data_IF_335457297567
#
_entry.id   IF_335457297567
#
_cell.length_a   1.000
_cell.length_b   1.000
_cell.length_c   1.000
_cell.angle_alpha   90.00
_cell.angle_beta   90.00
_cell.angle_gamma   90.00
#
_symmetry.space_group_name_H-M   'P 1'
#
loop_
_entity.id
_entity.type
_entity.pdbx_description
1 polymer ?
#
# COMPACT_ATOMS: atom_id res chain seq x y z
N UNK A 1 -82.96 -33.38 -49.20
CA UNK A 1 -81.99 -34.57 -49.06
C UNK A 1 -81.28 -33.73 -47.71
N UNK A 2 -81.60 -33.84 -46.42
CA UNK A 2 -81.55 -34.35 -45.41
C UNK A 2 -80.49 -35.00 -45.28
N UNK A 3 -79.95 -34.85 -43.87
CA UNK A 3 -80.44 -35.14 -42.81
C UNK A 3 -79.29 -34.55 -41.70
N UNK A 4 -79.73 -34.31 -40.72
CA UNK A 4 -78.65 -34.26 -39.54
C UNK A 4 -77.48 -34.97 -38.83
N UNK A 5 -76.81 -34.98 -37.77
CA UNK A 5 -76.74 -35.36 -36.37
C UNK A 5 -74.88 -35.80 -36.57
N UNK A 6 -74.79 -35.27 -35.00
CA UNK A 6 -73.98 -35.49 -34.16
C UNK A 6 -72.81 -36.55 -34.12
N UNK A 7 -71.53 -36.60 -33.30
CA UNK A 7 -71.02 -37.24 -32.24
C UNK A 7 -69.70 -36.13 -31.63
N UNK A 8 -69.69 -36.93 -30.22
CA UNK A 8 -68.96 -35.93 -29.40
C UNK A 8 -67.50 -36.85 -29.39
N UNK A 9 -66.22 -35.68 -28.22
CA UNK A 9 -65.30 -35.98 -27.96
C UNK A 9 -64.82 -35.02 -27.15
N UNK A 10 -64.92 -34.71 -25.80
CA UNK A 10 -63.79 -34.53 -24.55
C UNK A 10 -62.71 -35.32 -24.82
N UNK A 11 -61.48 -35.11 -23.82
CA UNK A 11 -60.70 -33.62 -23.49
C UNK A 11 -59.61 -33.77 -23.54
N UNK A 12 -58.74 -32.63 -23.80
CA UNK A 12 -57.16 -32.80 -22.73
C UNK A 12 -56.66 -31.57 -21.92
N UNK A 13 -56.53 -31.78 -20.81
CA UNK A 13 -55.95 -30.92 -19.72
C UNK A 13 -53.96 -31.13 -20.50
N UNK A 14 -53.33 -29.72 -20.07
CA UNK A 14 -52.17 -29.09 -20.76
C UNK A 14 -51.98 -27.54 -20.92
N UNK A 15 -51.23 -27.29 -20.11
CA UNK A 15 -50.06 -27.28 -19.28
C UNK A 15 -50.08 -25.90 -18.62
N UNK A 16 -49.94 -26.02 -17.20
CA UNK A 16 -49.53 -24.76 -16.10
C UNK A 16 -48.16 -24.10 -16.97
N UNK A 17 -48.22 -22.99 -17.01
CA UNK A 17 -47.24 -22.16 -17.34
C UNK A 17 -46.43 -21.80 -16.20
N UNK A 18 -45.51 -22.21 -16.19
CA UNK A 18 -44.88 -22.10 -14.81
C UNK A 18 -43.92 -20.42 -15.20
N UNK A 19 -44.77 -19.40 -14.39
CA UNK A 19 -43.68 -17.87 -14.59
C UNK A 19 -42.32 -18.19 -13.57
N UNK A 20 -41.22 -18.01 -14.14
CA UNK A 20 -40.46 -17.95 -13.90
C UNK A 20 -39.73 -16.58 -14.00
N UNK A 21 -39.35 -16.63 -12.54
CA UNK A 21 -39.00 -14.75 -12.07
C UNK A 21 -37.67 -14.99 -12.13
N UNK A 22 -37.11 -13.60 -12.47
CA UNK A 22 -35.67 -13.50 -12.82
C UNK A 22 -35.16 -13.67 -11.29
N UNK A 23 -34.13 -14.44 -10.98
CA UNK A 23 -33.27 -14.27 -9.87
C UNK A 23 -32.47 -13.28 -9.59
N UNK A 24 -32.60 -12.04 -8.94
CA UNK A 24 -31.56 -10.90 -8.85
C UNK A 24 -30.41 -11.25 -8.26
N UNK A 25 -29.46 -12.21 -8.81
CA UNK A 25 -27.93 -12.52 -8.25
C UNK A 25 -27.27 -11.22 -7.75
N UNK A 26 -27.27 -10.83 -6.87
CA UNK A 26 -26.73 -10.16 -5.87
C UNK A 26 -25.20 -10.50 -5.70
N UNK A 27 -24.64 -9.53 -6.90
CA UNK A 27 -23.13 -10.19 -6.55
C UNK A 27 -22.85 -9.35 -5.63
N UNK A 28 -22.21 -10.00 -4.30
CA UNK A 28 -21.02 -9.35 -3.42
C UNK A 28 -19.55 -9.50 -4.05
N UNK A 29 -19.32 -7.97 -4.63
CA UNK A 29 -17.56 -7.97 -4.96
C UNK A 29 -16.95 -7.82 -3.36
N UNK A 30 -16.07 -8.60 -2.94
CA UNK A 30 -15.35 -8.69 -1.83
C UNK A 30 -14.42 -8.11 -2.28
N UNK A 31 -14.92 -6.81 -2.28
CA UNK A 31 -12.76 -5.73 -2.82
C UNK A 31 -11.63 -6.80 -1.17
N UNK A 32 -10.70 -7.33 -1.90
CA UNK A 32 -9.58 -7.56 -1.02
C UNK A 32 -9.08 -6.28 -1.19
N UNK A 33 -8.89 -5.47 0.11
CA UNK A 33 -8.12 -4.01 0.10
C UNK A 33 -6.47 -4.65 0.44
N UNK A 34 -5.71 -4.75 -0.26
CA UNK A 34 -4.12 -5.03 -0.27
C UNK A 34 -3.59 -4.35 1.04
N UNK A 35 -3.55 -4.94 2.09
CA UNK A 35 -2.80 -4.36 3.11
C UNK A 35 -1.33 -5.14 3.25
N UNK A 36 -0.09 -4.77 2.49
CA UNK A 36 1.02 -5.05 2.89
C UNK A 36 1.74 -4.78 4.33
N UNK A 37 2.20 -5.76 4.68
CA UNK A 37 3.02 -5.16 6.47
C UNK A 37 3.78 -4.78 5.93
N UNK A 38 4.74 -3.97 6.88
CA UNK A 38 5.47 -2.89 6.60
C UNK A 38 7.20 -3.52 6.32
N UNK A 39 7.81 -2.94 5.17
CA UNK A 39 9.10 -3.64 4.31
C UNK A 39 9.80 -2.54 4.67
N UNK A 40 11.12 -3.34 4.72
CA UNK A 40 12.55 -2.41 4.81
C UNK A 40 13.36 -2.56 3.88
N UNK A 41 14.24 -1.78 3.92
CA UNK A 41 15.45 -1.76 3.43
C UNK A 41 17.03 -1.63 4.29
N UNK A 42 17.96 -1.69 3.29
CA UNK A 42 19.44 -2.12 4.36
C UNK A 42 19.86 -0.65 4.48
N UNK A 43 19.46 0.12 4.10
CA UNK A 43 19.65 2.19 3.92
C UNK A 43 18.60 2.63 5.02
N UNK A 44 17.66 1.16 6.17
CA UNK A 44 16.80 1.71 6.89
C UNK A 44 15.82 3.34 6.87
N UNK A 45 15.10 2.85 5.58
CA UNK A 45 13.85 2.99 5.24
C UNK A 45 13.41 1.86 5.38
N UNK A 46 11.56 2.55 5.35
CA UNK A 46 10.34 1.42 5.74
C UNK A 46 9.45 2.05 4.35
N UNK A 47 8.71 1.11 3.86
CA UNK A 47 7.58 1.18 2.97
C UNK A 47 6.31 0.45 3.35
N UNK A 48 5.22 0.80 3.65
CA UNK A 48 3.99 0.45 3.61
C UNK A 48 2.77 0.54 2.73
N UNK A 49 2.63 -0.67 1.90
CA UNK A 49 1.37 -0.51 1.00
C UNK A 49 0.33 -0.96 1.80
N UNK A 50 -0.44 0.01 0.99
CA UNK A 50 -2.36 0.31 1.36
C UNK A 50 -2.54 0.43 -0.47
N UNK A 51 -3.01 -0.68 -0.55
CA UNK A 51 -3.82 -0.67 -2.08
C UNK A 51 -2.59 -0.85 -3.03
N UNK A 52 -3.14 0.46 -3.91
CA UNK A 52 -1.62 1.07 -5.11
C UNK A 52 -0.80 2.18 -4.16
N UNK A 53 -0.96 2.66 -3.20
CA UNK A 53 -0.13 3.03 -2.23
C UNK A 53 0.92 3.06 -1.27
N UNK A 54 2.45 3.51 -1.57
CA UNK A 54 3.33 3.20 -0.86
C UNK A 54 3.41 4.16 0.30
N UNK A 55 3.61 3.85 1.49
CA UNK A 55 3.77 5.71 2.67
C UNK A 55 4.96 4.91 2.50
N UNK A 56 6.26 5.94 2.63
CA UNK A 56 7.36 5.89 2.66
C UNK A 56 8.12 6.91 4.48
N UNK A 57 9.07 6.32 4.68
CA UNK A 57 9.70 6.97 5.91
C UNK A 57 11.26 6.39 6.36
N UNK A 58 11.68 6.92 7.08
CA UNK A 58 12.93 6.28 7.84
C UNK A 58 13.04 5.31 9.09
N UNK A 59 13.19 4.73 9.58
CA UNK A 59 13.38 3.90 10.90
C UNK A 59 13.70 4.81 11.65
N UNK A 60 13.35 3.74 13.07
CA UNK A 60 13.40 4.48 14.64
C UNK A 60 15.04 3.98 14.68
N UNK A 61 15.64 3.14 13.95
CA UNK A 61 17.21 3.07 14.11
C UNK A 61 17.94 4.25 13.75
N UNK A 62 17.07 4.43 12.07
CA UNK A 62 17.63 5.29 11.10
C UNK A 62 18.00 7.43 12.36
N UNK A 63 16.76 7.49 12.63
CA UNK A 63 16.96 8.41 13.49
C UNK A 63 17.29 8.62 14.71
N UNK A 64 17.06 7.54 15.57
CA UNK A 64 17.94 7.96 16.82
C UNK A 64 19.60 7.73 16.32
N UNK A 65 20.54 6.98 15.21
CA UNK A 65 21.69 7.46 14.50
C UNK A 65 21.78 8.63 14.83
N UNK A 66 20.60 9.37 13.92
CA UNK A 66 20.87 10.76 13.10
C UNK A 66 20.82 11.67 14.21
N UNK A 67 19.91 11.55 15.46
CA UNK A 67 20.00 12.30 16.60
C UNK A 67 18.70 13.17 16.02
N UNK A 68 18.52 14.69 16.67
CA UNK A 68 17.48 15.29 17.07
C UNK A 68 17.34 16.22 15.49
N UNK A 69 16.08 15.64 14.55
CA UNK A 69 16.51 16.19 12.85
C UNK A 69 15.68 17.81 13.32
N UNK A 70 16.10 18.57 12.41
CA UNK A 70 16.04 19.65 12.65
C UNK A 70 15.52 20.10 11.04
N UNK A 71 15.51 19.39 9.99
CA UNK A 71 15.53 20.07 8.92
C UNK A 71 14.67 18.40 7.64
N UNK A 72 14.44 18.59 6.90
CA UNK A 72 13.85 17.54 6.03
C UNK A 72 13.25 18.13 4.62
N UNK A 73 13.77 18.16 3.60
CA UNK A 73 13.85 18.31 2.04
C UNK A 73 13.28 17.14 1.66
N UNK A 74 11.84 17.27 1.27
CA UNK A 74 10.84 16.04 0.58
C UNK A 74 10.32 16.34 -1.03
N UNK A 75 10.34 15.22 -2.07
CA UNK A 75 10.38 15.00 -3.05
C UNK A 75 8.99 16.13 -3.28
N UNK A 76 8.76 16.25 -4.38
CA UNK A 76 7.29 17.23 -5.00
C UNK A 76 6.72 16.04 -5.66
N UNK A 77 4.96 16.59 -5.57
CA UNK A 77 4.04 15.45 -6.21
C UNK A 77 4.25 15.71 -7.50
N UNK A 78 4.25 14.55 -7.92
CA UNK A 78 4.73 14.12 -9.62
C UNK A 78 5.76 13.53 -10.19
N UNK A 79 6.63 13.69 -8.90
CA UNK A 79 7.97 13.18 -9.32
C UNK A 79 7.68 11.77 -9.41
N UNK A 80 8.45 10.96 -10.04
CA UNK A 80 8.80 10.02 -10.71
C UNK A 80 10.12 9.35 -10.02
N UNK A 81 10.27 8.52 -9.41
CA UNK A 81 11.33 7.65 -8.77
C UNK A 81 11.48 6.38 -8.62
N UNK A 82 12.25 5.78 -8.88
CA UNK A 82 13.08 4.19 -9.66
C UNK A 82 13.53 3.80 -8.11
N UNK A 83 12.94 2.53 -7.99
CA UNK A 83 14.02 1.55 -6.36
C UNK A 83 15.22 2.39 -6.51
N UNK A 84 15.87 2.94 -5.05
CA UNK A 84 17.15 3.32 -5.09
C UNK A 84 17.21 4.45 -5.07
N UNK A 85 16.70 5.13 -5.97
CA UNK A 85 16.80 6.56 -6.25
C UNK A 85 16.70 7.34 -4.66
N UNK A 86 17.77 8.61 -4.77
CA UNK A 86 17.84 9.59 -3.63
C UNK A 86 16.00 10.31 -3.83
N UNK A 87 15.36 10.50 -2.95
CA UNK A 87 14.18 10.89 -2.82
C UNK A 87 13.92 12.16 -2.32
N UNK A 88 14.85 12.46 -0.51
CA UNK A 88 14.89 13.34 -0.11
C UNK A 88 15.96 13.27 0.38
N UNK A 89 15.80 13.92 1.50
CA UNK A 89 17.37 14.41 2.83
C UNK A 89 16.90 15.25 3.84
N UNK A 90 17.55 14.34 5.05
CA UNK A 90 16.83 14.70 6.19
C UNK A 90 18.45 14.91 6.89
N UNK A 91 18.00 16.12 7.82
CA UNK A 91 18.83 17.19 8.94
C UNK A 91 19.12 16.93 10.20
N UNK A 92 20.09 16.36 10.49
CA UNK A 92 20.18 16.65 12.29
C UNK A 92 21.69 18.25 12.62
N UNK A 93 21.67 18.28 13.82
CA UNK A 93 22.73 19.31 14.36
C UNK A 93 23.93 17.91 14.36
N UNK A 94 23.59 16.61 13.76
CA UNK A 94 25.17 15.97 13.63
C UNK A 94 25.52 15.50 12.29
N UNK A 95 24.59 15.05 11.85
CA UNK A 95 24.46 14.77 10.29
C UNK A 95 23.58 15.19 9.39
N UNK A 96 24.17 15.03 8.16
CA UNK A 96 22.80 14.55 7.15
C UNK A 96 22.57 13.53 6.27
N UNK A 97 21.65 12.84 6.18
CA UNK A 97 21.67 11.94 5.02
C UNK A 97 20.59 12.04 4.20
N UNK A 98 20.99 11.71 2.78
CA UNK A 98 19.81 11.11 1.91
C UNK A 98 19.34 10.28 2.05
N UNK A 99 17.79 10.04 2.07
CA UNK A 99 16.81 8.92 2.06
C UNK A 99 16.54 8.60 0.28
N UNK A 100 16.72 7.23 0.35
CA UNK A 100 16.26 6.47 -0.90
C UNK A 100 14.76 6.15 -1.01
N UNK A 101 14.47 6.03 -2.02
CA UNK A 101 12.89 5.63 -2.38
C UNK A 101 13.42 3.77 -2.54
N UNK A 102 12.27 2.82 -1.27
CA UNK A 102 12.33 1.86 -1.09
C UNK A 102 11.83 1.01 -2.30
N UNK A 103 10.96 1.68 -3.24
CA UNK A 103 10.23 1.24 -4.52
C UNK A 103 10.06 1.96 -5.62
N UNK A 104 9.87 1.91 -6.58
CA UNK A 104 9.43 2.58 -7.95
C UNK A 104 8.22 3.21 -8.16
N UNK A 105 7.99 4.38 -8.26
CA UNK A 105 6.44 5.18 -8.17
C UNK A 105 6.47 6.30 -8.35
N UNK A 106 5.22 6.99 -8.27
CA UNK A 106 5.28 8.50 -8.85
C UNK A 106 4.75 8.97 -7.62
N UNK A 107 5.27 10.09 -6.95
CA UNK A 107 5.13 10.88 -5.74
C UNK A 107 3.40 11.08 -5.70
N UNK A 108 2.49 11.14 -4.73
CA UNK A 108 1.27 11.29 -4.74
C UNK A 108 0.87 12.18 -3.88
N UNK A 109 1.68 12.48 -2.54
CA UNK A 109 1.58 13.21 -1.60
C UNK A 109 2.92 13.22 -0.84
N UNK A 110 3.43 14.46 0.16
CA UNK A 110 4.63 15.03 0.83
C UNK A 110 3.81 14.95 1.74
N UNK A 111 4.33 15.14 3.05
CA UNK A 111 4.40 15.34 4.59
C UNK A 111 4.87 16.96 5.05
N UNK A 112 4.03 17.91 4.68
CA UNK A 112 4.14 19.08 4.82
C UNK A 112 4.80 19.61 6.61
N UNK A 113 3.85 18.94 7.02
CA UNK A 113 4.29 18.98 8.30
C UNK A 113 5.06 18.59 9.12
N UNK A 114 6.01 17.55 8.21
CA UNK A 114 7.30 17.13 8.22
C UNK A 114 8.06 18.08 7.89
N UNK A 115 8.22 19.04 7.04
CA UNK A 115 8.81 19.92 6.18
C UNK A 115 8.65 20.82 7.39
N UNK A 116 7.17 21.48 8.14
CA UNK A 116 7.86 22.64 8.72
C UNK A 116 8.16 22.22 10.42
N UNK A 117 7.81 21.05 10.92
CA UNK A 117 8.15 20.64 12.03
C UNK A 117 8.70 19.13 11.93
N UNK A 118 10.45 19.35 11.59
CA UNK A 118 10.84 17.72 11.41
C UNK A 118 11.14 17.18 12.63
N UNK A 119 10.72 17.62 13.77
CA UNK A 119 10.63 16.51 15.18
C UNK A 119 9.74 15.66 15.26
N UNK A 120 8.78 15.24 14.42
CA UNK A 120 7.96 14.96 14.03
C UNK A 120 8.26 13.27 13.61
N UNK A 121 9.19 13.11 12.91
CA UNK A 121 10.28 12.05 12.59
C UNK A 121 11.10 11.06 13.56
N UNK A 122 11.35 11.94 14.59
CA UNK A 122 11.82 11.50 15.91
C UNK A 122 10.69 10.90 17.07
N UNK A 123 9.60 12.05 17.28
CA UNK A 123 8.56 11.73 17.89
C UNK A 123 7.52 10.58 17.40
N UNK A 124 7.47 10.24 16.51
CA UNK A 124 5.89 9.46 15.81
C UNK A 124 6.34 9.14 14.46
N UNK A 125 7.34 8.38 14.52
CA UNK A 125 8.60 8.38 13.30
C UNK A 125 7.83 7.01 12.05
N UNK A 126 6.85 5.96 12.89
CA UNK A 126 6.21 5.32 12.06
C UNK A 126 4.44 5.84 11.90
N UNK A 127 4.17 6.57 12.44
CA UNK A 127 2.67 7.51 12.20
C UNK A 127 2.90 8.55 11.67
N UNK A 128 3.08 9.52 12.12
CA UNK A 128 3.14 11.02 12.13
C UNK A 128 4.44 11.54 11.29
N UNK A 129 5.26 10.89 11.35
CA UNK A 129 6.95 11.10 11.05
C UNK A 129 6.90 10.43 9.46
N UNK A 130 5.94 9.62 8.88
CA UNK A 130 6.30 9.36 7.11
C UNK A 130 7.06 10.72 6.31
N UNK A 131 7.49 10.28 5.34
CA UNK A 131 7.95 11.03 4.69
C UNK A 131 7.08 11.62 3.25
N UNK A 132 6.74 10.49 2.56
CA UNK A 132 6.39 10.94 1.32
C UNK A 132 5.34 9.50 1.00
N UNK A 133 4.06 9.86 0.16
CA UNK A 133 3.53 8.43 -0.43
C UNK A 133 3.43 8.64 -2.10
N UNK A 134 3.88 7.95 -2.85
CA UNK A 134 3.67 7.09 -3.80
C UNK A 134 2.86 6.32 -4.72
N UNK A 135 2.45 6.41 -5.71
CA UNK A 135 1.62 5.49 -6.52
C UNK A 135 2.54 4.15 -6.96
N UNK A 136 2.27 2.80 -6.37
CA UNK A 136 3.43 1.76 -6.92
C UNK A 136 3.24 1.43 -8.08
N UNK A 137 4.65 2.04 -8.89
CA UNK A 137 5.02 1.08 -10.64
C UNK A 137 4.93 -0.32 -10.29
N UNK A 138 5.70 -0.94 -9.33
CA UNK A 138 6.22 -2.15 -9.96
C UNK A 138 6.20 -3.18 -8.03
N UNK A 139 5.07 -3.43 -7.73
CA UNK A 139 4.66 -4.52 -6.38
C UNK A 139 5.43 -5.76 -6.13
N UNK A 140 6.24 -6.46 -7.05
CA UNK A 140 7.14 -7.24 -7.12
C UNK A 140 8.24 -6.80 -6.44
N UNK A 141 8.71 -5.58 -6.28
CA UNK A 141 10.48 -5.00 -5.46
C UNK A 141 9.63 -5.25 -4.00
N UNK A 142 8.88 -4.96 -3.48
CA UNK A 142 8.30 -5.48 -1.91
C UNK A 142 8.86 -6.72 -1.59
N UNK A 143 8.61 -7.61 -2.55
CA UNK A 143 9.45 -9.19 -2.13
C UNK A 143 11.28 -8.97 -2.21
N UNK A 144 11.79 -8.21 -2.55
CA UNK A 144 13.51 -7.91 -1.77
C UNK A 144 13.73 -7.45 -0.90
N UNK A 145 12.63 -6.69 -0.26
CA UNK A 145 12.74 -6.10 0.69
C UNK A 145 12.65 -7.03 1.82
N UNK A 146 13.00 -6.59 3.42
CA UNK A 146 13.59 -6.97 4.67
C UNK A 146 11.91 -6.90 5.36
N UNK A 147 11.36 -8.34 6.06
CA UNK A 147 10.31 -7.90 6.68
C UNK A 147 10.89 -7.52 7.92
N UNK A 148 9.71 -7.40 8.84
CA UNK A 148 10.42 -6.72 10.84
C UNK A 148 11.39 -7.90 11.18
N UNK A 149 10.87 -9.25 10.82
CA UNK A 149 11.75 -10.30 11.08
C UNK A 149 13.50 -9.97 11.17
N UNK A 150 13.49 -9.74 9.38
CA UNK A 150 15.14 -10.37 9.15
C UNK A 150 15.34 -8.60 9.15
N UNK A 151 15.07 -7.52 9.18
CA UNK A 151 15.08 -6.20 9.45
C UNK A 151 15.92 -5.96 11.23
N UNK A 152 14.88 -7.17 11.79
CA UNK A 152 15.30 -7.04 13.69
C UNK A 152 17.24 -7.79 13.56
N UNK A 153 17.14 -8.64 12.66
CA UNK A 153 18.01 -9.37 12.57
C UNK A 153 19.50 -8.94 12.32
N UNK A 154 19.39 -7.93 11.16
CA UNK A 154 19.88 -6.99 10.26
C UNK A 154 20.95 -6.01 11.62
N UNK A 155 19.76 -5.11 11.68
CA UNK A 155 20.28 -3.95 12.85
C UNK A 155 20.95 -4.87 14.08
N UNK A 156 20.77 -6.14 14.64
CA UNK A 156 21.90 -6.55 15.34
C UNK A 156 23.37 -6.93 15.11
N UNK A 157 23.03 -7.13 13.48
CA UNK A 157 24.60 -7.86 13.41
C UNK A 157 25.34 -6.43 13.11
N UNK A 158 24.52 -4.97 12.51
CA UNK A 158 25.27 -4.13 12.32
C UNK A 158 26.10 -3.68 13.63
N UNK A 159 25.05 -3.34 14.73
CA UNK A 159 25.65 -3.33 15.95
C UNK A 159 26.71 -3.94 16.25
N UNK A 160 26.84 -5.40 16.36
CA UNK A 160 27.67 -6.22 16.46
C UNK A 160 29.07 -6.07 16.04
N UNK A 161 28.87 -5.36 14.18
CA UNK A 161 30.04 -5.21 13.33
C UNK A 161 29.95 -3.73 13.38
N UNK A 162 30.03 -3.26 14.62
CA UNK A 162 30.61 -1.84 14.82
C UNK A 162 31.26 -1.55 16.64
N UNK A 163 30.99 -2.44 17.14
CA UNK A 163 31.53 -2.74 18.64
C UNK A 163 32.75 -3.12 18.29
N UNK A 164 33.43 -3.69 17.20
CA UNK A 164 34.30 -4.45 17.52
C UNK A 164 35.75 -3.08 16.86
#
# INVERSE_FOLDING_TARGET
MASVSLLRALPRLSLLTRSALPQLTRSLSTSSALFAERRYTKKHEWVSVEDEIGTVGITTFAQEALGDIVYAELPDVGTELHAGDTAAAVESVKAASDVYSPISGTVTEKNEEVESNPSLINKSTYQDGWLFKLKVMNANELQQLMDENAYEAFKKQEEEAHAE
#
